data_IF_189021883466
#
_entry.id   IF_189021883466
#
_cell.length_a   1.000
_cell.length_b   1.000
_cell.length_c   1.000
_cell.angle_alpha   90.00
_cell.angle_beta   90.00
_cell.angle_gamma   90.00
#
_symmetry.space_group_name_H-M   'P 1'
#
loop_
_entity.id
_entity.type
_entity.pdbx_description
1 polymer ?
#
# COMPACT_ATOMS: atom_id res chain seq x y z
N UNK A 1 -4.39 12.26 -18.43
CA UNK A 1 -4.19 13.13 -16.74
C UNK A 1 -4.10 14.51 -17.26
N UNK A 2 -4.66 15.29 -16.43
CA UNK A 2 -3.36 16.79 -15.98
C UNK A 2 -2.82 17.19 -15.29
N UNK A 3 -1.43 17.07 -16.01
CA UNK A 3 -0.09 17.28 -14.87
C UNK A 3 -0.43 18.66 -14.04
N UNK A 4 0.12 19.25 -13.13
CA UNK A 4 0.45 20.74 -12.53
C UNK A 4 1.24 21.47 -13.75
N UNK A 5 0.80 22.84 -13.89
CA UNK A 5 1.44 23.83 -14.55
C UNK A 5 2.70 24.21 -14.07
N UNK A 6 3.14 23.92 -12.52
CA UNK A 6 4.33 24.50 -12.04
C UNK A 6 4.82 23.43 -11.58
N UNK A 7 6.22 23.19 -11.47
CA UNK A 7 7.00 22.26 -10.86
C UNK A 7 7.79 22.98 -10.24
N UNK A 8 8.41 22.21 -9.01
CA UNK A 8 9.40 22.81 -8.08
C UNK A 8 10.62 21.33 -8.40
N UNK A 9 11.65 22.48 -8.52
CA UNK A 9 12.92 21.79 -9.12
C UNK A 9 13.38 20.90 -7.94
N UNK A 10 13.75 20.72 -6.93
CA UNK A 10 13.57 20.29 -5.16
C UNK A 10 12.65 18.50 -5.76
N UNK A 11 11.81 18.10 -5.80
CA UNK A 11 10.74 17.55 -6.24
C UNK A 11 11.31 16.39 -7.20
N UNK A 12 11.94 17.09 -7.93
CA UNK A 12 11.69 16.20 -9.27
C UNK A 12 12.35 15.01 -9.16
N UNK A 13 13.13 14.26 -8.50
CA UNK A 13 13.80 12.86 -8.70
C UNK A 13 12.43 12.10 -7.33
N UNK A 14 11.84 12.63 -6.87
CA UNK A 14 10.85 11.87 -6.02
C UNK A 14 9.07 11.99 -6.54
N UNK A 15 8.61 12.70 -6.40
CA UNK A 15 7.50 13.41 -6.85
C UNK A 15 7.52 13.40 -8.71
N UNK A 16 8.25 14.33 -8.70
CA UNK A 16 8.90 14.19 -10.49
C UNK A 16 8.54 12.89 -11.10
N UNK A 17 9.63 12.16 -10.87
CA UNK A 17 9.71 10.48 -11.45
C UNK A 17 8.30 9.76 -11.20
N UNK A 18 7.48 10.05 -10.14
CA UNK A 18 6.52 9.29 -9.56
C UNK A 18 5.28 9.77 -10.77
N UNK A 19 5.73 11.20 -11.01
CA UNK A 19 4.18 11.65 -12.26
C UNK A 19 4.58 10.91 -13.70
N UNK A 20 6.15 10.68 -13.96
CA UNK A 20 6.11 10.42 -15.27
C UNK A 20 5.91 8.97 -15.47
N UNK A 21 6.47 8.38 -14.12
CA UNK A 21 5.63 6.56 -14.22
C UNK A 21 4.31 6.59 -13.88
N UNK A 22 3.38 7.45 -13.73
CA UNK A 22 1.87 7.53 -13.67
C UNK A 22 1.25 7.81 -14.95
N UNK A 23 1.95 8.71 -15.83
CA UNK A 23 2.00 9.25 -16.87
C UNK A 23 1.89 7.78 -18.08
N UNK A 24 3.03 7.29 -17.40
CA UNK A 24 3.59 6.13 -18.61
C UNK A 24 2.56 5.08 -18.57
N UNK A 25 2.15 4.30 -17.55
CA UNK A 25 1.18 3.29 -16.94
C UNK A 25 -0.30 4.08 -17.32
N UNK A 26 -0.11 4.89 -17.86
CA UNK A 26 -2.08 5.51 -17.73
C UNK A 26 -2.56 4.62 -19.21
N UNK A 27 -3.41 4.12 -18.93
CA UNK A 27 -4.10 3.09 -19.59
C UNK A 27 -3.30 1.36 -19.58
N UNK A 28 -2.29 0.98 -18.73
CA UNK A 28 -1.93 0.24 -18.47
C UNK A 28 -1.61 -0.38 -17.32
N UNK A 29 -3.04 0.18 -16.58
CA UNK A 29 -2.92 -0.55 -15.19
C UNK A 29 -3.39 -1.92 -15.09
N UNK A 30 -2.75 -3.05 -14.28
CA UNK A 30 -2.90 -4.01 -14.16
C UNK A 30 -4.29 -4.88 -14.13
N UNK A 31 -4.81 -3.89 -13.12
CA UNK A 31 -5.98 -3.76 -12.74
C UNK A 31 -7.22 -3.87 -13.80
N UNK A 32 -8.18 -5.03 -13.43
CA UNK A 32 -9.74 -4.98 -14.36
C UNK A 32 -10.99 -4.28 -13.68
N UNK A 33 -11.28 -3.07 -14.29
CA UNK A 33 -12.11 -2.43 -13.32
C UNK A 33 -13.83 -3.06 -13.42
N UNK A 34 -14.19 -3.73 -14.21
CA UNK A 34 -15.16 -4.94 -14.46
C UNK A 34 -15.34 -5.87 -12.81
N UNK A 35 -13.93 -6.69 -12.31
CA UNK A 35 -13.77 -7.25 -11.54
C UNK A 35 -13.69 -6.27 -10.09
N UNK A 36 -13.27 -5.19 -10.53
CA UNK A 36 -13.22 -3.98 -9.21
C UNK A 36 -14.78 -3.68 -8.45
N UNK A 37 -15.49 -3.55 -9.86
CA UNK A 37 -17.22 -3.28 -9.62
C UNK A 37 -17.87 -4.48 -8.75
N UNK A 38 -17.27 -5.65 -9.20
CA UNK A 38 -18.14 -6.72 -8.78
C UNK A 38 -17.39 -7.08 -7.16
N UNK A 39 -16.45 -6.77 -6.62
CA UNK A 39 -15.17 -6.60 -6.01
C UNK A 39 -16.55 -5.80 -4.88
N UNK A 40 -16.76 -4.89 -5.17
CA UNK A 40 -17.31 -3.23 -4.50
C UNK A 40 -18.50 -4.06 -4.06
N UNK A 41 -20.08 -4.44 -5.03
CA UNK A 41 -20.77 -4.94 -4.77
C UNK A 41 -21.13 -6.05 -3.64
N UNK A 42 -20.26 -7.16 -3.81
CA UNK A 42 -19.67 -7.89 -3.08
C UNK A 42 -19.27 -7.22 -1.70
N UNK A 43 -18.81 -6.49 -1.26
CA UNK A 43 -18.13 -5.69 -0.68
C UNK A 43 -19.47 -5.13 0.37
N UNK A 44 -20.27 -4.63 -0.77
CA UNK A 44 -21.37 -3.83 -0.11
C UNK A 44 -22.62 -4.67 0.59
N UNK A 45 -22.44 -6.34 0.09
CA UNK A 45 -23.52 -7.10 0.43
C UNK A 45 -22.75 -8.07 1.96
N UNK A 46 -21.81 -7.69 2.23
CA UNK A 46 -21.20 -8.55 3.34
C UNK A 46 -21.61 -8.31 4.52
N UNK A 47 -22.16 -9.38 5.29
CA UNK A 47 -22.36 -8.99 6.98
C UNK A 47 -21.25 -8.12 7.64
N UNK A 48 -20.23 -8.44 7.80
CA UNK A 48 -18.94 -7.94 8.74
C UNK A 48 -17.84 -7.75 7.62
N UNK A 49 -18.20 -6.48 7.14
CA UNK A 49 -17.16 -6.14 6.35
C UNK A 49 -15.87 -6.00 6.88
N UNK A 50 -14.94 -6.12 5.98
CA UNK A 50 -13.37 -6.19 6.94
C UNK A 50 -12.73 -4.65 6.85
N UNK A 51 -12.37 -4.15 7.48
CA UNK A 51 -11.57 -2.73 7.80
C UNK A 51 -10.89 -2.37 6.34
N UNK A 52 -9.61 -3.54 5.65
CA UNK A 52 -9.16 -3.10 4.74
C UNK A 52 -9.33 -4.08 3.21
N UNK A 53 -9.62 -3.73 2.39
CA UNK A 53 -9.97 -5.09 1.10
C UNK A 53 -8.68 -4.77 0.34
N UNK A 54 -7.57 -5.44 0.41
CA UNK A 54 -6.98 -5.40 -0.79
C UNK A 54 -7.24 -5.91 -1.96
N UNK A 55 -6.78 -5.14 -3.55
CA UNK A 55 -7.31 -5.44 -4.57
C UNK A 55 -6.04 -5.08 -5.67
N UNK A 56 -6.26 -6.24 -6.29
CA UNK A 56 -5.15 -6.33 -7.14
C UNK A 56 -3.84 -7.28 -6.54
N UNK A 57 -2.98 -7.99 -7.44
CA UNK A 57 -1.88 -9.25 -7.12
C UNK A 57 -0.60 -8.02 -6.80
N UNK A 58 -0.38 -6.58 -7.48
CA UNK A 58 0.68 -6.02 -6.39
C UNK A 58 0.33 -5.41 -5.48
N UNK A 59 -0.65 -5.45 -5.05
CA UNK A 59 -1.49 -4.45 -3.72
C UNK A 59 -1.16 -5.90 -2.92
N UNK A 60 -1.65 -6.93 -3.33
CA UNK A 60 -1.34 -8.32 -1.85
C UNK A 60 0.00 -8.37 -1.78
N UNK A 61 0.94 -8.29 -3.02
CA UNK A 61 2.17 -8.67 -2.71
C UNK A 61 2.95 -7.48 -2.35
N UNK A 62 2.90 -6.24 -2.23
CA UNK A 62 3.40 -5.14 -1.56
C UNK A 62 2.97 -5.36 0.01
N UNK A 63 1.55 -5.48 0.55
CA UNK A 63 1.32 -5.84 1.73
C UNK A 63 2.26 -7.17 2.47
N UNK A 64 1.95 -8.09 1.37
CA UNK A 64 2.88 -9.40 2.41
C UNK A 64 4.09 -8.71 2.77
N UNK A 65 4.88 -7.97 1.62
CA UNK A 65 6.52 -8.01 1.50
C UNK A 65 6.39 -7.10 2.90
N UNK A 66 5.34 -5.99 2.88
CA UNK A 66 5.92 -5.29 4.23
C UNK A 66 5.73 -5.80 5.77
N UNK A 67 4.60 -6.45 5.75
CA UNK A 67 4.06 -7.06 7.18
C UNK A 67 5.67 -8.28 7.29
N UNK A 68 6.17 -9.13 5.92
CA UNK A 68 7.27 -9.85 6.64
C UNK A 68 8.59 -8.88 6.88
N UNK A 69 8.75 -7.73 6.38
CA UNK A 69 9.62 -6.62 7.06
C UNK A 69 9.40 -6.57 8.30
N UNK A 70 8.07 -6.30 8.99
CA UNK A 70 7.96 -5.92 9.94
C UNK A 70 8.11 -6.78 10.94
N UNK A 71 7.73 -7.81 10.65
CA UNK A 71 7.87 -9.35 11.35
C UNK A 71 9.76 -9.17 11.58
N UNK A 72 10.46 -9.23 10.42
CA UNK A 72 11.55 -9.75 10.29
C UNK A 72 12.24 -8.16 11.67
N UNK A 73 12.27 -7.28 11.43
CA UNK A 73 12.40 -6.28 12.56
C UNK A 73 11.95 -6.29 13.48
N UNK A 74 10.61 -6.71 14.05
CA UNK A 74 10.29 -7.11 14.97
C UNK A 74 11.11 -8.33 15.95
N UNK A 75 11.46 -9.27 14.98
CA UNK A 75 11.94 -10.39 15.84
C UNK A 75 13.88 -10.08 16.02
N UNK A 76 14.02 -9.15 14.96
CA UNK A 76 15.51 -8.76 15.34
C UNK A 76 15.73 -8.38 16.67
N UNK A 77 14.71 -6.96 16.99
CA UNK A 77 15.05 -6.12 18.35
C UNK A 77 13.86 -6.41 19.33
N UNK A 78 13.02 -8.08 19.27
CA UNK A 78 12.60 -8.61 20.44
C UNK A 78 12.91 -8.20 21.16
N UNK A 79 14.21 -8.69 21.77
CA UNK A 79 14.99 -8.79 23.21
C UNK A 79 14.76 -7.17 24.18
N UNK A 80 15.72 -5.83 22.83
CA UNK A 80 15.49 -4.96 23.25
C UNK A 80 13.80 -4.37 23.84
N UNK A 81 12.89 -4.75 22.87
CA UNK A 81 11.87 -4.60 23.20
C UNK A 81 11.42 -4.73 24.51
N UNK A 82 10.90 -6.00 24.86
CA UNK A 82 10.95 -6.75 25.91
C UNK A 82 11.65 -6.12 26.96
N UNK A 83 12.58 -5.97 26.66
CA UNK A 83 13.64 -5.46 28.48
C UNK A 83 13.16 -3.86 28.45
N UNK A 84 12.42 -3.24 27.66
CA UNK A 84 11.50 -2.36 28.58
C UNK A 84 10.34 -2.38 28.80
N UNK A 85 9.97 -3.96 28.97
CA UNK A 85 8.53 -4.39 29.86
C UNK A 85 8.68 -3.33 31.01
N UNK A 86 7.30 -2.78 31.59
CA UNK A 86 7.26 -2.85 33.17
C UNK A 86 7.35 -4.56 33.68
N UNK A 87 8.21 -4.19 34.69
CA UNK A 87 7.64 -5.55 35.32
C UNK A 87 6.49 -5.21 36.66
N UNK A 88 5.64 -6.10 36.19
CA UNK A 88 4.54 -6.15 36.81
C UNK A 88 4.53 -6.68 38.80
N UNK A 89 4.11 -5.64 39.78
CA UNK A 89 3.86 -5.93 41.25
C UNK A 89 3.10 -6.68 41.28
#
# INVERSE_FOLDING_TARGET
MRDAAVHIADYAATVGEMRKYAAGVNHQQPGDPRKLALAVLKLADEKQPPLRLPLGADTVGRIRDKHAFVERQLAEWLPVALSTAHAQA
#
